data_IF_596080203836
#
_entry.id   IF_596080203836
#
_cell.length_a   1.000
_cell.length_b   1.000
_cell.length_c   1.000
_cell.angle_alpha   90.00
_cell.angle_beta   90.00
_cell.angle_gamma   90.00
#
_symmetry.space_group_name_H-M   'P 1'
#
loop_
_entity.id
_entity.type
_entity.pdbx_description
1 polymer ?
#
# COMPACT_ATOMS: atom_id res chain seq x y z
N UNK A 1 -11.61 11.75 0.92
CA UNK A 1 -11.12 11.22 2.43
C UNK A 1 -10.05 12.27 2.61
N UNK A 2 -9.87 13.00 3.72
CA UNK A 2 -8.87 14.08 4.21
C UNK A 2 -7.42 12.97 4.85
N UNK A 3 -7.54 12.45 5.24
CA UNK A 3 -6.43 10.77 5.35
C UNK A 3 -5.81 10.55 4.30
N UNK A 4 -6.30 10.19 3.38
CA UNK A 4 -5.36 10.28 1.96
C UNK A 4 -5.00 11.75 0.72
N UNK A 5 -5.62 12.58 1.48
CA UNK A 5 -5.05 14.08 1.09
C UNK A 5 -3.85 15.00 1.90
N UNK A 6 -3.94 14.76 3.22
CA UNK A 6 -2.85 14.79 4.18
C UNK A 6 -1.63 13.59 4.97
N UNK A 7 -1.67 11.99 4.27
CA UNK A 7 -1.20 11.21 4.83
C UNK A 7 -0.33 10.89 3.30
N UNK A 8 1.10 10.63 3.36
CA UNK A 8 1.60 10.01 2.13
C UNK A 8 1.25 8.42 2.12
N UNK A 9 1.51 7.65 1.09
CA UNK A 9 1.24 6.22 1.23
C UNK A 9 1.75 5.20 2.07
N UNK A 10 3.19 6.08 1.78
CA UNK A 10 4.61 5.28 3.44
C UNK A 10 4.25 5.36 4.53
N UNK A 11 4.00 6.63 4.81
CA UNK A 11 3.14 7.06 6.37
C UNK A 11 1.95 6.04 6.46
N UNK A 12 1.15 5.67 5.65
CA UNK A 12 0.27 4.67 5.83
C UNK A 12 0.88 3.61 6.24
N UNK A 13 1.63 2.55 5.55
CA UNK A 13 2.47 1.65 5.82
C UNK A 13 2.89 1.60 7.33
N UNK A 14 3.66 2.57 7.01
CA UNK A 14 4.41 2.47 8.52
C UNK A 14 3.29 2.30 9.76
N UNK A 15 2.33 3.33 9.84
CA UNK A 15 0.51 3.49 10.57
C UNK A 15 0.18 2.02 10.40
N UNK A 16 -0.05 1.17 9.47
CA UNK A 16 -0.45 -0.07 9.51
C UNK A 16 0.08 -1.17 10.38
N UNK A 17 1.77 -1.01 9.79
CA UNK A 17 2.83 -2.09 10.93
C UNK A 17 2.52 -1.32 12.27
N UNK A 18 2.54 -0.52 12.51
CA UNK A 18 2.52 -0.03 14.34
C UNK A 18 1.03 -0.33 14.81
N UNK A 19 -0.05 -0.28 14.04
CA UNK A 19 -1.29 -0.58 13.93
C UNK A 19 -1.44 -2.41 14.91
N UNK A 20 -0.73 -2.96 13.48
CA UNK A 20 -1.10 -4.45 13.45
C UNK A 20 -0.14 -4.83 14.44
N UNK A 21 0.80 -4.21 14.83
CA UNK A 21 2.34 -4.86 16.58
C UNK A 21 1.15 -6.06 17.14
N UNK A 22 0.22 -5.59 17.51
CA UNK A 22 -0.21 -6.42 18.18
C UNK A 22 -0.51 -7.83 17.93
N UNK A 23 -0.58 -8.09 16.58
CA UNK A 23 -0.96 -9.14 15.80
C UNK A 23 0.53 -10.00 16.26
N UNK A 24 1.69 -9.68 16.04
CA UNK A 24 2.76 -10.27 16.59
C UNK A 24 3.09 -11.21 17.77
N UNK A 25 2.08 -10.45 18.30
CA UNK A 25 1.81 -11.82 19.81
C UNK A 25 1.14 -13.51 19.02
N UNK A 26 0.24 -13.29 18.31
CA UNK A 26 -0.51 -14.13 17.38
C UNK A 26 0.89 -15.15 16.38
N UNK A 27 2.22 -14.39 16.59
CA UNK A 27 2.97 -14.70 15.28
C UNK A 27 2.82 -14.45 14.03
N UNK A 28 2.19 -13.75 13.61
CA UNK A 28 1.92 -13.07 12.48
C UNK A 28 2.78 -11.75 12.01
N UNK A 29 3.55 -12.32 11.19
CA UNK A 29 4.74 -11.63 10.51
C UNK A 29 4.57 -10.02 10.15
N UNK A 30 4.28 -9.14 10.73
CA UNK A 30 4.12 -8.03 10.67
C UNK A 30 4.64 -7.00 10.03
N UNK A 31 5.95 -7.15 10.47
CA UNK A 31 7.55 -6.67 9.26
C UNK A 31 7.29 -6.78 8.18
N UNK A 32 7.19 -7.89 7.88
CA UNK A 32 6.98 -8.50 6.16
C UNK A 32 6.41 -7.86 5.83
N UNK A 33 5.00 -8.20 6.08
CA UNK A 33 3.69 -7.53 5.41
C UNK A 33 4.05 -6.28 5.07
N UNK A 34 4.44 -5.52 6.13
CA UNK A 34 4.47 -3.98 6.23
C UNK A 34 5.80 -3.78 4.89
N UNK A 35 6.39 -4.18 4.70
CA UNK A 35 7.75 -4.84 3.73
C UNK A 35 7.14 -4.43 2.59
N UNK A 36 6.35 -5.73 2.38
CA UNK A 36 5.66 -5.97 0.76
C UNK A 36 4.36 -4.61 0.28
N UNK A 37 4.04 -4.25 1.28
CA UNK A 37 3.23 -3.01 1.14
C UNK A 37 3.64 -2.21 0.81
N UNK A 38 4.72 -2.01 1.15
CA UNK A 38 5.77 -0.71 1.27
C UNK A 38 6.36 -0.64 -0.15
N UNK A 39 6.79 -1.79 -0.61
CA UNK A 39 7.36 -2.19 -1.71
C UNK A 39 6.22 -2.03 -2.79
N UNK A 40 4.86 -2.63 -2.77
CA UNK A 40 3.52 -2.58 -3.46
C UNK A 40 2.97 -1.35 -3.77
N UNK A 41 3.06 -0.08 -2.85
CA UNK A 41 2.81 1.16 -3.07
C UNK A 41 3.87 2.02 -3.69
N UNK A 42 4.92 1.56 -3.75
CA UNK A 42 6.41 1.97 -4.78
C UNK A 42 6.18 1.74 -6.26
N UNK A 43 5.72 0.36 -6.31
CA UNK A 43 5.73 -0.41 -7.76
C UNK A 43 4.35 -0.12 -8.38
N UNK A 44 3.21 0.48 -7.88
CA UNK A 44 1.55 1.09 -8.17
C UNK A 44 2.41 1.59 -9.49
N UNK A 45 2.22 2.94 -8.92
CA UNK A 45 2.65 4.35 -10.01
C UNK A 45 3.83 3.85 -11.23
N UNK A 46 4.91 2.91 -10.90
CA UNK A 46 5.64 2.36 -12.19
C UNK A 46 4.67 1.48 -13.01
N UNK A 47 4.29 0.53 -12.41
CA UNK A 47 3.63 -0.42 -13.03
C UNK A 47 1.98 0.84 -14.16
N UNK A 48 1.96 1.41 -13.35
CA UNK A 48 0.48 1.95 -14.04
C UNK A 48 1.03 2.72 -15.49
N UNK A 49 2.63 3.13 -15.38
CA UNK A 49 3.44 4.09 -16.30
C UNK A 49 3.44 2.88 -17.13
N UNK A 50 4.01 1.89 -16.75
CA UNK A 50 4.77 0.52 -17.94
C UNK A 50 3.44 0.01 -18.66
N UNK A 51 2.28 0.27 -18.05
CA UNK A 51 0.82 -0.31 -18.59
C UNK A 51 0.70 0.31 -19.84
N UNK A 52 0.96 1.78 -19.35
CA UNK A 52 -0.03 2.76 -20.38
C UNK A 52 1.20 2.85 -21.29
N UNK A 53 2.37 2.66 -21.13
CA UNK A 53 3.21 2.49 -22.40
C UNK A 53 3.50 1.48 -23.24
N UNK A 54 3.20 0.25 -22.89
CA UNK A 54 2.71 -1.42 -23.64
C UNK A 54 1.52 -0.93 -24.22
N UNK A 55 0.55 -0.17 -23.38
CA UNK A 55 -0.95 -0.41 -24.33
C UNK A 55 -0.63 0.94 -25.42
N UNK A 56 -0.01 2.01 -25.46
CA UNK A 56 0.41 2.39 -26.61
C UNK A 56 1.22 2.15 -28.07
N UNK A 57 2.23 1.26 -27.05
CA UNK A 57 2.86 0.67 -28.37
C UNK A 57 2.11 -0.78 -29.49
N UNK A 58 1.35 -0.76 -28.14
CA UNK A 58 0.05 -2.28 -28.86
C UNK A 58 -1.02 -1.72 -29.89
N UNK A 59 -1.48 -0.49 -29.54
CA UNK A 59 -2.15 0.56 -30.48
C UNK A 59 -1.86 0.64 -31.46
N UNK A 60 -0.58 0.84 -31.59
CA UNK A 60 0.20 1.63 -32.67
C UNK A 60 0.80 0.16 -33.58
N UNK A 61 0.67 -0.76 -32.67
CA UNK A 61 0.99 -2.44 -34.00
C UNK A 61 -0.70 -2.53 -34.48
N UNK A 62 -1.57 -1.60 -34.19
CA UNK A 62 -2.59 -2.03 -34.84
C UNK A 62 -3.68 -3.32 -34.08
N UNK A 63 -3.16 -3.50 -32.26
CA UNK A 63 -4.13 -4.01 -31.44
C UNK A 63 -5.38 -2.97 -30.84
N UNK A 64 -6.10 -3.41 -31.13
CA UNK A 64 -7.89 -2.72 -30.60
C UNK A 64 -8.18 -3.25 -29.52
N UNK A 65 -7.76 -2.22 -28.14
CA UNK A 65 -8.52 -2.44 -26.83
C UNK A 65 -9.75 -2.19 -26.57
N UNK A 66 -10.57 -1.87 -27.08
CA UNK A 66 -12.11 -0.82 -26.96
C UNK A 66 -12.55 -1.41 -27.86
N UNK A 67 -12.69 -1.98 -28.73
CA UNK A 67 -14.12 -2.90 -30.07
C UNK A 67 -13.92 -4.32 -29.82
N UNK A 68 -15.21 -4.71 -29.53
CA UNK A 68 -15.22 -6.04 -29.65
C UNK A 68 -16.12 -6.51 -28.53
N UNK A 69 -16.54 -7.71 -28.88
CA UNK A 69 -17.20 -8.59 -27.37
C UNK A 69 -16.04 -9.04 -26.58
N UNK A 70 -16.44 -9.17 -24.81
CA UNK A 70 -16.14 -9.41 -23.91
C UNK A 70 -14.95 -10.51 -24.09
N UNK A 71 -14.84 -11.50 -24.85
CA UNK A 71 -14.46 -12.94 -25.11
C UNK A 71 -12.79 -12.11 -26.06
N UNK A 72 -13.30 -11.11 -26.93
CA UNK A 72 -12.38 -10.55 -28.18
C UNK A 72 -11.42 -9.58 -27.00
N UNK A 73 -12.10 -8.95 -26.17
CA UNK A 73 -11.21 -7.93 -25.26
C UNK A 73 -10.42 -8.53 -24.42
N UNK A 74 -10.59 -9.50 -23.72
CA UNK A 74 -10.17 -10.71 -23.28
C UNK A 74 -8.91 -11.20 -23.28
N UNK A 75 -9.03 -11.94 -24.96
CA UNK A 75 -7.74 -12.17 -25.49
C UNK A 75 -7.27 -10.51 -26.37
N UNK A 76 -7.68 -9.78 -26.63
CA UNK A 76 -6.87 -8.31 -26.74
C UNK A 76 -6.02 -7.54 -26.12
N UNK A 77 -6.38 -8.28 -24.21
CA UNK A 77 -5.39 -8.15 -23.33
C UNK A 77 -4.21 -8.70 -23.24
N UNK A 78 -3.99 -9.79 -23.50
CA UNK A 78 -2.86 -10.77 -23.30
C UNK A 78 -1.67 -10.42 -24.19
N UNK A 79 -1.22 -9.98 -24.96
CA UNK A 79 0.05 -8.72 -25.32
C UNK A 79 0.34 -7.69 -24.75
N UNK A 80 -0.45 -7.00 -23.37
CA UNK A 80 -0.33 -6.85 -22.58
C UNK A 80 0.08 -7.60 -21.38
N UNK A 81 -0.27 -7.78 -21.11
CA UNK A 81 -0.15 -8.60 -19.59
C UNK A 81 0.54 -9.50 -19.97
N UNK A 82 1.72 -10.39 -20.98
CA UNK A 82 2.33 -10.99 -20.76
C UNK A 82 3.76 -9.96 -20.58
N UNK A 83 4.23 -9.13 -21.29
CA UNK A 83 5.13 -8.26 -20.93
C UNK A 83 5.56 -7.84 -19.49
N UNK A 84 3.73 -7.23 -18.87
CA UNK A 84 4.13 -6.55 -17.83
C UNK A 84 4.53 -7.61 -17.10
N UNK A 85 3.90 -8.70 -16.90
CA UNK A 85 4.27 -9.95 -15.54
C UNK A 85 5.72 -10.15 -16.29
N UNK A 86 6.22 -10.39 -16.86
CA UNK A 86 8.00 -10.68 -17.17
C UNK A 86 8.76 -9.47 -16.65
N UNK A 87 8.35 -8.19 -17.17
CA UNK A 87 8.92 -7.13 -16.67
C UNK A 87 8.58 -6.87 -14.77
N UNK A 88 7.60 -7.37 -14.52
CA UNK A 88 7.43 -7.39 -12.88
C UNK A 88 8.53 -8.30 -12.18
N UNK A 89 8.12 -9.61 -12.38
CA UNK A 89 9.06 -10.83 -12.42
C UNK A 89 10.26 -10.02 -12.00
N UNK A 90 11.31 -9.67 -13.27
CA UNK A 90 12.60 -9.44 -13.21
C UNK A 90 13.11 -8.19 -12.54
N UNK A 91 12.12 -7.07 -12.39
CA UNK A 91 11.97 -6.50 -10.67
C UNK A 91 12.30 -6.93 -9.67
N UNK A 92 11.06 -7.81 -9.57
CA UNK A 92 11.44 -8.46 -8.50
C UNK A 92 12.80 -9.34 -7.74
N UNK A 93 13.15 -9.92 -8.78
CA UNK A 93 14.75 -10.02 -8.79
C UNK A 93 15.37 -9.56 -8.64
N UNK A 94 15.54 -8.11 -9.50
CA UNK A 94 16.31 -7.29 -9.09
C UNK A 94 16.40 -6.71 -7.53
N UNK A 95 15.33 -6.58 -7.16
CA UNK A 95 15.05 -5.91 -5.71
C UNK A 95 15.82 -6.75 -4.82
N UNK A 96 15.38 -8.38 -5.12
CA UNK A 96 15.72 -9.39 -3.81
C UNK A 96 17.32 -9.30 -4.31
N UNK A 97 17.78 -9.61 -5.00
CA UNK A 97 19.41 -9.50 -5.20
C UNK A 97 19.80 -8.02 -4.63
N UNK A 98 19.55 -7.12 -5.30
CA UNK A 98 19.79 -5.82 -4.49
C UNK A 98 19.93 -5.56 -3.03
N UNK A 99 18.88 -6.41 -2.55
CA UNK A 99 18.44 -6.67 -1.06
C UNK A 99 19.31 -7.41 -0.18
N UNK A 100 19.64 -8.39 -0.88
CA UNK A 100 21.13 -9.38 -0.13
C UNK A 100 22.67 -9.00 -0.67
N UNK A 101 22.61 -8.23 -1.55
CA UNK A 101 23.66 -7.36 -1.72
C UNK A 101 23.67 -6.11 -0.63
N UNK A 102 22.89 -5.68 -0.20
CA UNK A 102 22.84 -5.06 0.95
C UNK A 102 22.33 -5.98 2.61
N UNK A 103 23.26 -7.14 2.69
CA UNK A 103 22.83 -7.54 3.52
C UNK A 103 21.48 -7.47 4.64
N UNK A 104 20.34 -7.19 3.32
CA UNK A 104 18.96 -7.48 4.37
C UNK A 104 18.57 -8.72 4.75
N UNK A 105 18.66 -9.43 5.90
CA UNK A 105 18.20 -10.49 6.74
C UNK A 105 16.80 -10.52 7.27
N UNK A 106 16.22 -9.88 7.30
CA UNK A 106 14.86 -9.93 8.08
C UNK A 106 14.99 -8.73 9.36
N UNK A 107 13.76 -9.16 10.49
CA UNK A 107 12.99 -8.19 11.18
C UNK A 107 13.48 -8.34 12.02
N UNK A 108 14.55 -8.87 12.80
CA UNK A 108 15.15 -9.08 14.63
C UNK A 108 16.39 -8.13 14.06
N UNK A 109 16.23 -7.50 15.56
CA UNK A 109 17.35 -6.54 15.79
C UNK A 109 17.40 -5.40 14.87
N UNK A 110 16.79 -4.89 13.77
CA UNK A 110 16.78 -3.87 13.23
C UNK A 110 16.48 -2.24 13.60
N UNK A 111 17.08 -1.28 13.21
CA UNK A 111 16.68 0.01 13.48
C UNK A 111 15.86 0.81 12.57
N UNK A 112 15.11 1.05 13.34
CA UNK A 112 14.02 2.23 12.11
C UNK A 112 14.87 3.79 11.79
N UNK A 113 14.87 4.12 10.87
CA UNK A 113 15.91 5.42 10.18
C UNK A 113 14.84 6.32 10.46
N UNK A 114 13.37 6.10 10.14
CA UNK A 114 12.28 7.23 10.42
C UNK A 114 10.98 6.73 11.62
N UNK A 115 11.45 6.71 12.35
CA UNK A 115 10.78 6.19 13.63
C UNK A 115 9.40 6.96 13.48
N UNK A 116 7.78 6.65 13.68
CA UNK A 116 6.89 6.93 14.33
C UNK A 116 7.09 7.93 15.59
N UNK A 117 6.85 8.82 15.81
CA UNK A 117 7.62 9.69 17.18
C UNK A 117 5.85 10.80 17.07
N UNK A 118 5.38 10.33 18.00
CA UNK A 118 4.50 10.91 18.96
C UNK A 118 4.23 12.00 19.41
N UNK A 119 3.55 13.21 18.92
CA UNK A 119 4.02 14.61 19.03
C UNK A 119 2.71 15.79 20.01
N UNK A 120 2.66 16.57 20.37
CA UNK A 120 1.23 17.29 21.43
C UNK A 120 0.43 17.06 20.83
N UNK A 121 0.79 17.61 19.58
CA UNK A 121 -0.93 17.73 18.47
C UNK A 121 -1.27 16.25 18.56
N UNK A 122 -1.29 14.80 18.37
CA UNK A 122 -1.46 13.95 18.43
C UNK A 122 -2.47 13.84 20.05
N UNK A 123 -2.04 14.31 21.19
CA UNK A 123 -2.19 14.10 22.49
C UNK A 123 -3.78 14.67 22.41
N UNK A 124 -3.48 16.10 21.82
CA UNK A 124 -4.48 16.86 21.90
C UNK A 124 -5.40 16.77 21.23
N UNK A 125 -5.32 15.87 19.75
CA UNK A 125 -6.38 15.28 18.57
C UNK A 125 -7.20 13.74 19.69
N UNK A 126 -6.51 13.25 20.14
CA UNK A 126 -6.82 12.13 20.99
C UNK A 126 -8.11 12.46 22.71
N UNK A 127 -7.68 13.83 22.74
CA UNK A 127 -8.25 14.33 23.65
C UNK A 127 -9.40 15.26 23.50
N UNK A 128 -9.23 15.77 22.37
CA UNK A 128 -10.39 16.17 21.46
C UNK A 128 -11.63 15.10 20.99
N UNK A 129 -11.14 13.92 20.54
CA UNK A 129 -12.12 12.61 20.17
C UNK A 129 -12.67 11.97 21.74
N UNK A 130 -11.88 12.02 22.31
CA UNK A 130 -12.68 11.39 23.86
C UNK A 130 -13.58 11.99 24.00
N UNK A 131 -13.46 13.60 24.40
CA UNK A 131 -14.47 14.56 24.98
C UNK A 131 -15.67 14.23 23.93
N UNK A 132 -15.17 14.52 22.59
CA UNK A 132 -16.70 13.95 21.57
C UNK A 132 -17.68 12.90 21.83
N UNK A 133 -16.74 11.62 22.38
CA UNK A 133 -17.25 10.24 22.48
C UNK A 133 -17.80 10.35 23.64
N UNK A 134 -17.59 10.99 25.02
CA UNK A 134 -18.22 10.85 26.04
C UNK A 134 -19.42 11.94 25.69
N UNK A 135 -19.40 13.38 25.14
CA UNK A 135 -20.50 13.79 24.61
C UNK A 135 -21.87 12.78 24.17
N UNK A 136 -21.40 12.24 23.10
CA UNK A 136 -22.13 11.69 22.37
C UNK A 136 -23.15 10.22 23.51
N UNK A 137 -22.44 9.55 24.09
CA UNK A 137 -22.58 8.76 24.92
C UNK A 137 -23.55 9.62 26.05
N UNK A 138 -23.48 10.70 26.77
CA UNK A 138 -23.74 11.52 27.66
C UNK A 138 -25.51 11.65 26.86
N UNK A 139 -25.23 12.05 25.86
CA UNK A 139 -26.75 12.91 25.04
C UNK A 139 -27.31 11.52 24.86
N UNK A 140 -26.71 10.64 24.25
CA UNK A 140 -27.55 9.42 24.21
C UNK A 140 -28.31 8.49 25.74
N UNK A 141 -27.09 8.29 26.83
CA UNK A 141 -28.03 8.49 28.19
C UNK A 141 -29.00 9.18 28.09
N UNK A 142 -29.30 10.72 28.12
CA UNK A 142 -30.11 11.45 28.41
C UNK A 142 -31.11 11.32 27.59
N UNK A 143 -31.09 10.94 26.43
CA UNK A 143 -32.24 10.52 25.20
C UNK A 143 -33.02 9.48 25.52
N UNK A 144 -32.03 7.99 26.35
CA UNK A 144 -32.89 7.14 26.67
C UNK A 144 -34.16 7.16 28.04
N UNK A 145 -33.72 7.79 28.54
CA UNK A 145 -34.13 8.14 29.83
C UNK A 145 -35.28 9.14 29.72
#
# INVERSE_FOLDING_TARGET
SIMTLTTTPNALTDGLEKSLGFLKVIKIPVHEISMMMSIALRFIPILIEETDKIMKAQMARGADFESGNIIQKAKAMVPLLVPLFISAMRRATDLAMAMEARCYHGGEGRTKLKPLKYKKIDIIAYLYYLIYMLICIALVFVFRK
#
